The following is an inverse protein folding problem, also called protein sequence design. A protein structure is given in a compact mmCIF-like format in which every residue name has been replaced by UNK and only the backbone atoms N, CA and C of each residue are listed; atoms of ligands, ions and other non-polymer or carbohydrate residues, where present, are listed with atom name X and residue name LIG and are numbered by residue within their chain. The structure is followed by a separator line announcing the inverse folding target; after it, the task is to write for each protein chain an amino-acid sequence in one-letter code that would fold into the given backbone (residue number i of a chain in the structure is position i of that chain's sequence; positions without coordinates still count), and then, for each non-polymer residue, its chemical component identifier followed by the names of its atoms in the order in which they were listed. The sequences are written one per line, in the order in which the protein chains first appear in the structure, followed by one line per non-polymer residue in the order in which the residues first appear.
data_IF_499755707088
#
_entry.id   IF_499755707088
#
_cell.length_a   1.000
_cell.length_b   1.000
_cell.length_c   1.000
_cell.angle_alpha   90.00
_cell.angle_beta   90.00
_cell.angle_gamma   90.00
#
_symmetry.space_group_name_H-M   'P 1'
#
loop_
_entity.id
_entity.type
_entity.pdbx_description
1 polymer ?
#
# COMPACT_ATOMS: atom_id res chain seq x y z
N UNK A 1 -16.22 16.16 3.29
CA UNK A 1 -16.48 14.55 4.71
C UNK A 1 -17.60 14.08 2.91
N UNK A 2 -18.55 14.44 2.60
CA UNK A 2 -19.26 13.64 1.64
C UNK A 2 -18.43 13.57 0.09
N UNK A 3 -17.75 14.74 -0.34
CA UNK A 3 -17.05 14.06 -1.73
C UNK A 3 -15.77 13.25 -1.39
N UNK A 4 -15.35 13.82 0.00
CA UNK A 4 -14.18 12.51 0.24
C UNK A 4 -14.31 11.23 0.41
N UNK A 5 -15.71 11.51 1.15
CA UNK A 5 -16.46 9.31 1.04
C UNK A 5 -16.36 8.91 -0.71
N UNK A 6 -17.07 10.17 -1.04
CA UNK A 6 -17.39 9.72 -2.69
C UNK A 6 -15.94 9.71 -3.67
N UNK A 7 -14.82 10.16 -3.11
CA UNK A 7 -13.91 10.00 -3.82
C UNK A 7 -12.75 8.58 -3.39
N UNK A 8 -13.16 8.46 -2.44
CA UNK A 8 -12.54 6.88 -1.55
C UNK A 8 -13.86 5.48 -1.90
N UNK A 9 -14.46 5.75 -2.87
CA UNK A 9 -15.66 4.97 -2.96
C UNK A 9 -16.62 4.44 -2.28
N UNK A 10 -16.44 4.99 -1.35
CA UNK A 10 -17.39 4.27 -0.32
C UNK A 10 -19.21 5.24 0.13
N UNK A 11 -19.25 5.64 -1.12
CA UNK A 11 -20.30 6.31 -1.58
C UNK A 11 -20.77 6.92 -3.02
N UNK A 12 -21.42 6.24 -3.32
CA UNK A 12 -22.53 6.91 -4.65
C UNK A 12 -23.34 7.63 -4.48
N UNK A 13 -23.02 8.95 -5.60
CA UNK A 13 -23.67 10.24 -5.70
C UNK A 13 -24.12 10.16 -6.74
N UNK A 14 -26.05 10.04 -6.60
CA UNK A 14 -26.67 10.47 -8.12
C UNK A 14 -27.51 10.89 -7.98
N UNK A 15 -27.48 11.96 -8.91
CA UNK A 15 -27.83 13.70 -9.58
C UNK A 15 -29.68 12.98 -9.28
N UNK A 16 -29.89 13.55 -7.93
CA UNK A 16 -31.91 13.51 -7.86
C UNK A 16 -32.16 12.67 -7.39
N UNK A 17 -30.87 11.38 -6.73
CA UNK A 17 -31.35 10.16 -5.93
C UNK A 17 -30.54 10.44 -5.18
N UNK A 18 -29.91 10.97 -4.65
CA UNK A 18 -28.96 11.68 -2.92
C UNK A 18 -27.65 10.55 -2.84
N UNK A 19 -27.10 10.12 -1.79
CA UNK A 19 -26.03 9.73 -2.04
C UNK A 19 -26.12 8.25 -1.38
N UNK A 20 -25.58 7.24 -1.42
CA UNK A 20 -25.67 5.99 -0.98
C UNK A 20 -24.73 5.33 -0.74
N UNK A 21 -24.75 4.02 0.52
CA UNK A 21 -23.32 3.50 0.82
C UNK A 21 -22.96 2.64 -0.85
N UNK A 22 -21.96 3.10 -1.27
CA UNK A 22 -21.28 2.03 -2.86
C UNK A 22 -21.39 0.29 -2.19
N UNK A 23 -22.03 -0.28 -2.84
CA UNK A 23 -22.16 -1.91 -3.25
C UNK A 23 -21.50 -2.46 -4.29
N UNK A 24 -20.56 -3.20 -3.22
CA UNK A 24 -19.28 -3.75 -4.44
C UNK A 24 -18.00 -3.93 -3.85
N UNK A 25 -16.87 -3.63 -4.49
CA UNK A 25 -15.62 -4.14 -4.46
C UNK A 25 -14.90 -2.13 -3.99
N UNK A 26 -14.14 -2.12 -2.98
CA UNK A 26 -13.59 -0.57 -3.11
C UNK A 26 -12.81 0.11 -4.07
N UNK A 27 -13.02 0.89 -4.57
CA UNK A 27 -11.89 1.28 -5.37
C UNK A 27 -10.77 2.46 -5.25
N UNK A 28 -9.50 1.88 -5.34
CA UNK A 28 -8.32 2.17 -5.48
C UNK A 28 -7.85 3.18 -6.47
N UNK A 29 -7.38 4.01 -6.31
CA UNK A 29 -6.39 5.06 -7.14
C UNK A 29 -5.27 4.68 -7.32
N UNK A 30 -4.65 3.85 -8.73
CA UNK A 30 -3.14 3.23 -7.67
C UNK A 30 -1.75 4.47 -8.21
N UNK A 31 -2.58 5.59 -8.62
CA UNK A 31 -1.98 6.94 -8.54
C UNK A 31 -1.51 7.19 -7.41
N UNK A 32 -2.44 7.22 -6.59
CA UNK A 32 -2.25 7.02 -4.99
C UNK A 32 -0.71 6.19 -4.27
N UNK A 33 -0.42 5.54 -4.93
CA UNK A 33 0.26 4.52 -4.57
C UNK A 33 2.03 5.17 -4.94
N UNK A 34 1.86 5.48 -5.61
CA UNK A 34 3.49 6.45 -6.29
C UNK A 34 3.20 7.96 -6.40
N UNK A 35 2.44 8.51 -5.72
CA UNK A 35 1.89 9.78 -5.90
C UNK A 35 2.09 10.14 -4.37
N UNK A 36 2.18 10.37 -3.25
CA UNK A 36 2.45 11.01 -1.85
C UNK A 36 1.40 12.23 -1.63
N UNK A 37 1.65 12.84 -3.03
CA UNK A 37 0.59 14.39 -2.87
C UNK A 37 -1.21 14.33 -3.39
N UNK A 38 -1.03 13.34 -3.96
CA UNK A 38 -2.21 12.64 -3.80
C UNK A 38 -2.87 11.47 -2.95
N UNK A 39 -1.90 10.94 -1.69
CA UNK A 39 -2.68 10.46 -0.66
C UNK A 39 -3.46 11.40 -0.05
N UNK A 40 -5.19 10.92 -0.18
CA UNK A 40 -6.26 11.50 0.78
C UNK A 40 -5.93 10.73 2.04
N UNK A 41 -6.93 10.96 2.97
CA UNK A 41 -7.38 10.48 4.43
C UNK A 41 -6.71 9.31 4.38
N UNK A 42 -6.28 8.50 4.95
CA UNK A 42 -6.05 7.13 5.09
C UNK A 42 -7.47 6.56 5.24
N UNK A 43 -7.72 5.28 4.54
CA UNK A 43 -8.70 4.55 3.92
C UNK A 43 -9.26 4.06 5.68
N UNK A 44 -10.25 4.21 5.73
CA UNK A 44 -10.84 3.51 7.22
C UNK A 44 -10.79 2.45 7.50
N UNK A 45 -10.63 1.77 8.62
CA UNK A 45 -10.39 0.43 8.96
C UNK A 45 -8.46 0.33 9.50
N UNK A 46 -8.30 -0.94 10.13
CA UNK A 46 -7.52 -0.72 10.92
C UNK A 46 -6.03 -1.86 10.09
N UNK A 47 -5.09 -1.61 10.70
CA UNK A 47 -4.20 -2.14 10.60
C UNK A 47 -3.71 -3.07 12.02
N UNK A 48 -3.20 -4.23 11.56
CA UNK A 48 -2.72 -5.43 12.53
C UNK A 48 -1.05 -5.34 12.44
N UNK A 49 -0.54 -5.02 13.39
CA UNK A 49 1.39 -5.33 12.84
C UNK A 49 1.48 -7.18 13.24
N UNK A 50 1.66 -7.40 12.32
CA UNK A 50 2.28 -9.33 12.46
C UNK A 50 3.28 -9.50 13.31
N UNK A 51 4.29 -8.57 12.48
CA UNK A 51 5.71 -8.51 12.90
C UNK A 51 6.35 -7.27 12.53
N UNK A 52 7.27 -7.04 13.07
CA UNK A 52 8.43 -5.85 13.06
C UNK A 52 9.65 -5.87 13.31
N UNK A 53 10.69 -6.19 12.65
CA UNK A 53 11.92 -6.45 13.13
C UNK A 53 13.10 -5.83 12.23
N UNK A 54 14.35 -5.70 12.89
CA UNK A 54 15.73 -5.23 12.11
C UNK A 54 16.01 -7.01 11.69
N UNK A 55 16.43 -7.19 10.11
CA UNK A 55 16.68 -8.40 9.45
C UNK A 55 18.10 -8.15 8.78
N UNK A 56 18.57 -8.86 7.76
CA UNK A 56 19.71 -9.13 6.93
C UNK A 56 18.76 -8.79 5.51
N UNK A 57 18.90 -8.24 4.68
CA UNK A 57 18.27 -7.91 3.62
C UNK A 57 17.65 -9.11 2.60
N UNK A 58 19.11 -10.24 2.69
CA UNK A 58 18.81 -11.42 2.46
C UNK A 58 17.60 -12.18 2.62
N UNK A 59 17.34 -11.58 4.34
CA UNK A 59 16.55 -12.62 5.08
C UNK A 59 15.09 -11.82 5.04
N UNK A 60 14.94 -10.65 4.34
CA UNK A 60 13.40 -9.72 4.23
C UNK A 60 12.37 -10.70 3.52
N UNK A 61 11.38 -10.65 4.23
CA UNK A 61 9.95 -10.89 3.30
C UNK A 61 10.00 -10.59 2.01
N UNK A 62 10.47 -9.41 1.46
CA UNK A 62 10.25 -8.86 -0.16
C UNK A 62 11.89 -8.72 -0.29
N UNK A 63 12.10 -8.97 -1.86
CA UNK A 63 13.39 -8.22 -2.58
C UNK A 63 13.51 -6.85 -2.35
N UNK A 64 14.81 -6.72 -1.88
CA UNK A 64 15.59 -5.22 -1.83
C UNK A 64 16.71 -5.21 -3.11
N UNK A 65 15.94 -4.84 -4.62
CA UNK A 65 17.34 -5.05 -5.75
C UNK A 65 18.62 -3.65 -5.40
N UNK A 66 19.48 -3.78 -5.30
CA UNK A 66 20.74 -2.92 -5.01
C UNK A 66 21.03 -3.13 -3.67
N UNK A 67 20.62 -3.43 -2.37
CA UNK A 67 21.08 -3.21 -1.34
C UNK A 67 21.64 -4.59 -1.26
N UNK A 68 23.04 -4.30 0.04
CA UNK A 68 23.51 -5.42 -0.04
C UNK A 68 23.28 -6.48 1.09
N UNK A 69 23.26 -7.93 0.72
CA UNK A 69 22.71 -8.95 1.13
C UNK A 69 22.68 -9.03 2.93
N UNK A 70 23.94 -8.45 3.14
CA UNK A 70 24.00 -8.64 4.94
C UNK A 70 23.72 -7.22 5.20
N UNK A 71 23.14 -5.93 4.58
CA UNK A 71 22.97 -5.06 5.06
C UNK A 71 21.52 -4.75 5.68
N UNK A 72 21.74 -4.04 7.30
CA UNK A 72 20.69 -4.15 8.46
C UNK A 72 18.93 -3.51 6.94
N UNK A 73 18.28 -3.83 7.34
CA UNK A 73 16.41 -3.73 6.86
C UNK A 73 15.94 -3.40 8.36
N UNK A 74 14.66 -2.83 8.09
CA UNK A 74 13.77 -2.42 9.19
C UNK A 74 12.68 -3.32 7.96
N UNK A 75 12.22 -4.58 8.41
CA UNK A 75 11.01 -5.33 7.67
C UNK A 75 9.89 -5.39 8.82
N UNK A 76 8.70 -5.08 8.23
CA UNK A 76 7.21 -4.79 8.43
C UNK A 76 6.61 -5.76 7.56
N UNK A 77 5.52 -6.69 8.61
CA UNK A 77 4.86 -7.32 7.84
C UNK A 77 2.89 -6.71 9.01
N UNK A 78 2.26 -6.34 8.43
CA UNK A 78 0.83 -6.49 8.59
C UNK A 78 -0.51 -6.65 7.74
N UNK A 79 -1.04 -6.80 8.28
CA UNK A 79 -2.64 -7.41 7.73
C UNK A 79 -3.54 -5.86 8.42
N UNK A 80 -4.43 -5.85 7.10
CA UNK A 80 -5.03 -4.98 6.74
C UNK A 80 -6.65 -5.02 6.82
N UNK A 81 -7.30 -4.39 7.42
CA UNK A 81 -8.59 -4.91 7.46
C UNK A 81 -9.43 -3.36 7.02
N UNK A 82 -10.77 -3.84 6.56
CA UNK A 82 -11.82 -2.71 6.07
C UNK A 82 -12.47 -2.47 7.64
N UNK A 83 -13.55 -1.52 7.44
CA UNK A 83 -14.42 -0.79 8.75
C UNK A 83 -15.43 -1.83 9.21
N UNK A 84 -15.14 -3.18 8.57
CA UNK A 84 -16.17 -4.06 8.91
C UNK A 84 -15.27 -5.38 9.43
N UNK A 85 -13.94 -5.03 9.80
CA UNK A 85 -13.18 -5.49 10.29
C UNK A 85 -12.93 -7.38 9.55
N UNK A 86 -13.09 -7.10 8.10
CA UNK A 86 -12.59 -7.79 6.94
C UNK A 86 -11.34 -7.68 7.08
N UNK A 87 -10.50 -9.11 6.79
CA UNK A 87 -9.15 -8.70 5.83
C UNK A 87 -9.28 -8.34 4.65
N UNK A 88 -8.68 -7.07 4.25
CA UNK A 88 -8.19 -7.18 2.94
C UNK A 88 -7.22 -7.20 2.17
N UNK A 89 -5.78 -6.86 2.75
CA UNK A 89 -4.99 -7.31 2.04
C UNK A 89 -3.78 -7.72 3.62
N UNK A 90 -2.56 -7.96 3.33
CA UNK A 90 -1.28 -8.09 3.64
C UNK A 90 -0.28 -7.29 3.23
N UNK A 91 0.31 -6.47 3.89
CA UNK A 91 1.18 -5.64 3.69
C UNK A 91 2.66 -6.27 4.12
N UNK A 92 3.61 -6.31 3.46
CA UNK A 92 5.51 -6.85 3.38
C UNK A 92 5.74 -5.66 3.04
N UNK A 93 6.81 -5.14 3.79
CA UNK A 93 7.51 -3.77 3.40
C UNK A 93 9.26 -3.80 4.33
N UNK A 94 10.07 -3.94 3.34
CA UNK A 94 11.43 -3.72 3.99
C UNK A 94 12.07 -1.94 3.70
N UNK A 95 12.68 -1.38 4.41
CA UNK A 95 13.23 -0.17 4.42
C UNK A 95 15.27 -0.44 4.61
N UNK A 96 15.83 0.31 4.42
CA UNK A 96 17.12 0.04 4.47
C UNK A 96 16.99 0.80 6.14
N UNK A 97 17.97 0.28 6.79
CA UNK A 97 18.07 0.82 8.58
C UNK A 97 18.19 2.21 8.67
N UNK A 98 19.61 2.50 8.13
CA UNK A 98 20.08 3.57 7.90
C UNK A 98 19.08 4.79 7.40
N UNK A 99 18.14 4.34 6.62
CA UNK A 99 17.36 5.46 6.10
C UNK A 99 16.19 5.63 7.55
N UNK A 100 15.71 4.91 8.06
CA UNK A 100 14.71 4.75 9.27
C UNK A 100 15.17 4.03 10.04
N UNK A 101 15.78 4.15 11.13
CA UNK A 101 16.56 3.82 12.28
C UNK A 101 15.65 3.77 13.39
N UNK A 102 14.90 4.69 13.26
CA UNK A 102 13.53 4.96 14.68
C UNK A 102 12.54 3.90 14.17
N UNK A 103 12.34 3.75 12.99
CA UNK A 103 11.22 3.11 12.41
C UNK A 103 10.21 2.31 13.14
N UNK A 104 10.74 1.29 14.20
CA UNK A 104 10.42 0.57 15.15
C UNK A 104 10.02 1.53 16.50
N UNK A 105 10.18 2.63 16.50
CA UNK A 105 9.77 3.38 17.92
C UNK A 105 8.36 4.27 17.68
N UNK A 106 7.88 3.96 16.21
CA UNK A 106 6.82 4.63 15.69
C UNK A 106 5.22 3.75 15.99
N UNK A 107 4.26 4.66 15.86
CA UNK A 107 2.64 3.97 15.53
C UNK A 107 2.61 2.90 14.47
N UNK A 108 3.19 1.75 14.42
CA UNK A 108 3.26 1.15 13.18
C UNK A 108 1.93 0.92 12.91
N UNK A 109 0.78 0.56 13.75
CA UNK A 109 -0.57 0.72 13.04
C UNK A 109 -1.10 1.53 12.70
N UNK A 110 -0.63 2.68 12.35
CA UNK A 110 -1.24 3.70 11.93
C UNK A 110 -0.50 4.82 11.28
N UNK A 111 0.79 4.14 11.13
CA UNK A 111 1.85 5.13 10.45
C UNK A 111 2.29 4.13 8.85
N UNK A 112 2.15 5.17 7.70
CA UNK A 112 2.56 4.63 6.55
C UNK A 112 4.50 4.91 6.63
N UNK A 113 4.58 4.11 5.80
CA UNK A 113 6.22 4.30 5.46
C UNK A 113 6.53 5.77 4.76
N UNK A 114 5.75 6.23 4.18
CA UNK A 114 5.63 7.26 3.51
C UNK A 114 5.73 8.50 3.85
N UNK A 115 4.78 8.14 4.96
CA UNK A 115 4.76 9.49 6.06
C UNK A 115 5.88 9.41 7.41
N UNK A 116 6.16 8.20 7.32
CA UNK A 116 7.49 8.34 7.82
C UNK A 116 8.64 9.16 7.26
N UNK A 117 9.13 8.58 6.18
CA UNK A 117 10.20 9.52 5.29
C UNK A 117 9.71 10.96 4.99
N UNK A 118 8.56 10.96 5.08
CA UNK A 118 7.85 12.64 4.71
C UNK A 118 8.62 13.89 6.38
N UNK A 119 8.44 13.24 7.43
CA UNK A 119 8.69 13.72 8.57
C UNK A 119 9.82 13.62 8.58
N UNK A 120 10.67 13.09 8.44
CA UNK A 120 12.04 12.55 8.09
C UNK A 120 13.10 12.94 7.49
N UNK A 121 12.56 14.09 6.55
CA UNK A 121 13.18 14.72 5.36
C UNK A 121 13.66 13.71 4.57
N UNK A 122 13.44 12.36 4.49
CA UNK A 122 13.61 11.37 3.75
C UNK A 122 13.53 11.47 1.98
N UNK A 123 14.51 11.81 1.19
CA UNK A 123 14.02 11.93 -0.23
C UNK A 123 14.01 11.67 -1.35
N UNK A 124 12.90 10.63 -0.67
CA UNK A 124 11.83 9.79 -1.63
C UNK A 124 11.30 10.32 -3.06
N UNK A 125 11.98 10.33 -4.20
CA UNK A 125 12.07 10.72 -5.73
C UNK A 125 11.48 10.15 -6.69
N UNK A 126 11.01 8.41 -6.45
CA UNK A 126 10.65 7.96 -7.58
C UNK A 126 10.27 6.33 -6.76
N UNK A 127 8.68 6.19 -7.12
CA UNK A 127 8.06 5.16 -7.53
C UNK A 127 7.56 4.10 -8.39
N UNK A 128 7.69 3.22 -8.33
CA UNK A 128 7.41 2.01 -9.72
C UNK A 128 6.34 0.84 -9.05
N UNK A 129 5.01 0.69 -9.12
CA UNK A 129 4.33 -0.25 -8.84
C UNK A 129 4.67 -1.12 -10.21
N UNK A 130 4.18 -2.67 -9.51
CA UNK A 130 3.93 -3.84 -10.42
C UNK A 130 2.65 -4.36 -9.89
N UNK A 131 1.88 -4.87 -10.94
CA UNK A 131 1.14 -5.46 -10.56
C UNK A 131 0.85 -7.13 -10.97
N UNK A 132 0.88 -7.81 -10.20
CA UNK A 132 1.00 -9.33 -10.57
C UNK A 132 -0.52 -9.90 -9.88
N UNK A 133 -0.90 -11.43 -10.93
CA UNK A 133 -1.89 -12.15 -10.46
C UNK A 133 -0.49 -13.16 -9.80
N UNK A 134 -1.32 -13.84 -8.19
CA UNK A 134 -0.52 -15.04 -7.50
C UNK A 134 -1.57 -15.35 -6.91
N UNK A 135 -1.22 -16.88 -7.01
CA UNK A 135 -1.91 -17.83 -6.52
C UNK A 135 -1.48 -17.67 -4.59
N UNK A 136 -2.52 -17.97 -3.82
CA UNK A 136 -2.50 -17.96 -2.61
C UNK A 136 -1.55 -19.20 -2.00
N UNK A 137 -0.83 -19.12 -1.26
CA UNK A 137 0.00 -20.25 -0.33
C UNK A 137 -1.36 -20.31 0.85
N UNK A 138 -1.06 -21.76 1.80
CA UNK A 138 -1.86 -22.14 2.80
C UNK A 138 -1.97 -20.88 3.81
N UNK A 139 -0.89 -20.25 4.33
CA UNK A 139 -0.75 -19.35 5.49
C UNK A 139 -1.30 -18.28 5.16
N UNK A 140 -0.63 -17.64 3.96
CA UNK A 140 -1.82 -16.56 3.21
C UNK A 140 -2.86 -16.44 3.00
N UNK A 141 -3.29 -17.57 1.93
CA UNK A 141 -4.80 -17.63 2.22
C UNK A 141 -6.13 -17.96 3.79
N UNK A 142 -5.54 -18.72 4.64
CA UNK A 142 -5.69 -18.51 6.03
C UNK A 142 -5.79 -17.35 7.01
N UNK A 143 -5.16 -16.43 6.56
CA UNK A 143 -4.63 -14.89 7.22
C UNK A 143 -5.85 -14.19 6.30
N UNK A 144 -5.96 -14.16 5.30
CA UNK A 144 -7.16 -13.66 4.06
C UNK A 144 -8.51 -13.96 4.04
N UNK A 145 -8.47 -14.93 5.13
CA UNK A 145 -9.74 -16.09 4.80
C UNK A 145 -10.06 -16.18 3.60
N UNK A 146 -9.37 -16.54 2.80
CA UNK A 146 -9.69 -17.51 1.56
C UNK A 146 -8.95 -19.07 1.56
N UNK A 147 -9.46 -19.16 0.13
CA UNK A 147 -8.55 -21.01 0.16
C UNK A 147 -7.46 -20.52 -0.48
N UNK A 148 -6.48 -21.93 -0.11
CA UNK A 148 -5.47 -22.08 -1.07
C UNK A 148 -5.79 -22.15 -2.15
N UNK A 149 -4.24 -21.57 -3.36
CA UNK A 149 -4.61 -21.87 -4.52
C UNK A 149 -5.52 -20.74 -5.25
N UNK A 150 -6.24 -19.95 -4.72
CA UNK A 150 -7.33 -18.55 -4.62
C UNK A 150 -6.47 -17.77 -5.86
N UNK A 151 -6.40 -17.38 -6.60
CA UNK A 151 -5.95 -15.87 -7.52
C UNK A 151 -6.29 -14.53 -6.57
N UNK A 152 -5.09 -13.85 -6.45
CA UNK A 152 -5.17 -12.41 -5.88
C UNK A 152 -4.08 -11.88 -6.38
N UNK A 153 -4.55 -10.67 -6.34
CA UNK A 153 -3.38 -9.34 -6.50
C UNK A 153 -2.26 -8.80 -5.88
N UNK A 154 -1.68 -9.19 -6.49
CA UNK A 154 0.00 -8.89 -5.48
C UNK A 154 0.14 -7.59 -5.83
N UNK A 155 0.55 -6.15 -5.65
CA UNK A 155 0.97 -5.01 -6.27
C UNK A 155 2.33 -5.14 -5.19
N UNK A 156 3.60 -4.57 -6.06
CA UNK A 156 4.96 -4.90 -5.41
C UNK A 156 5.12 -2.98 -6.06
N UNK A 157 5.49 -2.45 -4.88
CA UNK A 157 5.88 -0.88 -4.83
C UNK A 157 7.68 -0.96 -4.45
N UNK A 158 8.23 -0.41 -5.58
CA UNK A 158 10.15 0.30 -5.22
C UNK A 158 10.41 1.74 -5.39
N UNK A 159 10.42 2.07 -4.37
CA UNK A 159 10.69 3.26 -3.96
C UNK A 159 11.84 3.35 -3.77
N UNK A 160 12.51 4.71 -4.91
CA UNK A 160 14.02 4.85 -4.87
C UNK A 160 13.88 6.70 -4.01
N UNK A 161 15.52 6.62 -3.67
CA UNK A 161 15.82 8.29 -3.52
C UNK A 161 16.45 8.97 -4.53
N UNK A 162 16.44 10.49 -4.73
CA UNK A 162 17.15 11.36 -5.26
C UNK A 162 18.46 10.85 -5.18
N UNK A 163 18.98 10.15 -6.50
CA UNK A 163 20.52 9.49 -6.39
C UNK A 163 20.04 8.00 -6.38
N UNK A 164 18.89 7.52 -6.80
CA UNK A 164 18.67 6.23 -7.58
C UNK A 164 18.92 4.75 -6.56
N UNK A 165 19.45 5.13 -5.28
CA UNK A 165 19.22 4.32 -3.80
C UNK A 165 17.60 3.75 -3.71
N UNK A 166 18.03 2.55 -3.44
CA UNK A 166 16.27 1.78 -2.92
C UNK A 166 16.14 2.78 -1.52
N UNK A 167 14.61 3.12 -1.67
CA UNK A 167 14.18 3.52 0.16
C UNK A 167 13.51 2.71 0.58
N UNK A 168 12.42 1.77 0.03
CA UNK A 168 11.76 0.77 0.21
C UNK A 168 11.18 -0.01 -1.24
N UNK A 169 11.15 -1.34 -0.43
CA UNK A 169 10.17 -2.28 -1.31
C UNK A 169 9.39 -2.82 -0.32
N UNK A 170 8.22 -2.63 -1.62
CA UNK A 170 6.89 -2.88 -0.27
C UNK A 170 6.02 -4.05 -1.25
N UNK A 171 5.37 -5.25 -0.76
CA UNK A 171 4.01 -5.42 -1.13
C UNK A 171 3.08 -5.81 -0.79
N UNK A 172 2.02 -5.52 -1.66
CA UNK A 172 0.68 -5.60 -0.97
C UNK A 172 -0.20 -7.29 -1.58
N UNK A 173 -0.46 -7.59 -1.33
CA UNK A 173 -1.46 -9.26 -1.71
C UNK A 173 -2.50 -8.81 -1.11
N UNK A 174 -3.64 -8.44 -1.83
CA UNK A 174 -5.14 -7.83 -1.57
C UNK A 174 -5.65 -8.94 -2.23
N UNK A 175 -7.12 -8.66 -1.52
CA UNK A 175 -7.95 -9.83 -2.13
C UNK A 175 -8.57 -8.96 -2.96
N UNK A 176 -9.09 -9.24 -4.52
CA UNK A 176 -9.99 -8.91 -5.31
C UNK A 176 -11.24 -8.93 -5.69
N UNK A 177 -11.88 -9.75 -4.66
CA UNK A 177 -13.34 -9.73 -4.20
C UNK A 177 -13.77 -7.97 -3.42
N UNK A 178 -12.71 -7.28 -2.86
CA UNK A 178 -12.93 -6.41 -1.85
C UNK A 178 -12.21 -5.05 -2.66
N UNK A 179 -11.16 -5.17 -3.10
CA UNK A 179 -10.71 -4.29 -3.82
C UNK A 179 -10.48 -4.19 -5.46
N UNK A 180 -10.87 -3.24 -5.80
CA UNK A 180 -10.97 -2.70 -7.44
C UNK A 180 -10.26 -1.22 -8.04
N UNK A 181 -9.36 -1.63 -8.65
CA UNK A 181 -8.09 -0.70 -8.93
C UNK A 181 -8.79 0.47 -9.81
N UNK A 182 -8.60 1.51 -10.19
CA UNK A 182 -8.41 1.92 -11.55
C UNK A 182 -7.07 3.40 -11.58
N UNK A 183 -7.01 3.80 -12.58
CA UNK A 183 -6.68 5.26 -12.95
C UNK A 183 -7.17 6.07 -13.10
N UNK A 184 -7.17 7.31 -12.87
CA UNK A 184 -7.75 8.52 -13.50
C UNK A 184 -6.97 9.57 -13.54
N UNK A 185 -7.17 10.11 -14.48
CA UNK A 185 -6.13 11.07 -15.35
C UNK A 185 -7.16 12.13 -16.30
N UNK A 186 -6.67 13.17 -15.86
CA UNK A 186 -7.09 14.10 -16.60
C UNK A 186 -6.95 14.05 -18.21
N UNK A 187 -7.39 14.37 -19.26
CA UNK A 187 -6.67 14.08 -20.41
C UNK A 187 -7.07 15.98 -20.58
N UNK A 188 -5.76 16.74 -20.56
CA UNK A 188 -5.39 17.95 -21.39
C UNK A 188 -6.13 18.10 -23.02
N UNK A 189 -7.55 18.79 -22.83
CA UNK A 189 -7.86 19.42 -24.81
C UNK A 189 -7.01 19.92 -25.11
N UNK A 190 -6.16 19.56 -25.94
CA UNK A 190 -5.31 20.38 -26.71
C UNK A 190 -6.54 21.34 -27.76
N UNK A 191 -6.65 22.08 -27.30
CA UNK A 191 -7.31 22.88 -27.38
C UNK A 191 -7.19 24.86 -27.12
N UNK A 192 -6.19 25.29 -27.00
CA UNK A 192 -5.76 26.97 -26.95
C UNK A 192 -4.42 27.13 -27.03
N UNK A 193 -4.54 26.98 -28.78
CA UNK A 193 -3.32 27.75 -29.47
C UNK A 193 -3.52 28.64 -30.50
#
# INVERSE_FOLDING_TARGET
VLTELAQAGLVERHRRRGTFVAEGARQENLLRLVNPALQGPEIPGRHAVDSAAVVRARDADVEMPGIDDDAPVTQLRRLKFDVDDNPIAIELSAVPFSLAPRLLDEDLAHLTVHDYFSRNGVPAAKSRVYIDPVLLDDDTASRLNLSPGQPVIRLRRLTWLTGGKLAEAMWHIIRPDLVEFFIEHSVLSTQDR
#
